data_IF_130009280291
#
_entry.id   IF_130009280291
#
_cell.length_a   1.000
_cell.length_b   1.000
_cell.length_c   1.000
_cell.angle_alpha   90.00
_cell.angle_beta   90.00
_cell.angle_gamma   90.00
#
_symmetry.space_group_name_H-M   'P 1'
#
loop_
_entity.id
_entity.type
_entity.pdbx_description
1 polymer ?
#
# COMPACT_ATOMS: atom_id res chain seq x y z
N UNK A 1 16.26 -6.70 -15.96
CA UNK A 1 17.29 -6.01 -14.64
C UNK A 1 15.88 -6.72 -13.30
N UNK A 2 16.01 -7.03 -12.04
CA UNK A 2 15.38 -7.18 -10.85
C UNK A 2 15.40 -6.68 -10.22
N UNK A 3 14.10 -6.56 -9.86
CA UNK A 3 14.11 -5.15 -8.44
C UNK A 3 13.40 -6.02 -7.05
N UNK A 4 14.24 -5.59 -6.31
CA UNK A 4 13.99 -6.21 -4.96
C UNK A 4 13.91 -5.38 -4.21
N UNK A 5 12.72 -5.07 -3.15
CA UNK A 5 13.19 -4.47 -1.59
C UNK A 5 13.42 -4.92 -0.77
N UNK A 6 14.52 -4.77 -0.28
CA UNK A 6 14.89 -5.22 1.21
C UNK A 6 13.55 -5.59 2.31
N UNK A 7 13.65 -6.49 2.78
CA UNK A 7 13.29 -6.46 4.06
C UNK A 7 13.73 -6.83 5.10
N UNK A 8 13.30 -6.67 6.00
CA UNK A 8 13.67 -6.40 7.84
C UNK A 8 12.62 -7.08 8.63
N UNK A 9 13.09 -7.80 9.64
CA UNK A 9 12.40 -8.72 10.36
C UNK A 9 11.94 -7.20 11.56
N UNK A 10 10.79 -7.58 11.94
CA UNK A 10 9.59 -6.74 12.71
C UNK A 10 9.99 -7.31 13.95
N UNK A 11 9.94 -6.50 15.31
CA UNK A 11 9.35 -6.71 16.46
C UNK A 11 8.79 -7.95 16.58
N UNK A 12 7.54 -8.17 15.96
CA UNK A 12 6.37 -8.93 15.77
C UNK A 12 7.31 -10.52 15.10
N UNK A 13 8.14 -10.24 14.86
CA UNK A 13 8.49 -11.57 13.73
C UNK A 13 8.59 -11.45 12.52
N UNK A 14 7.41 -10.60 12.12
CA UNK A 14 6.71 -10.51 10.39
C UNK A 14 7.70 -9.60 10.03
N UNK A 15 8.31 -10.27 8.53
CA UNK A 15 8.85 -9.36 7.77
C UNK A 15 8.17 -8.17 7.04
N UNK A 16 8.92 -6.62 7.32
CA UNK A 16 8.48 -5.81 7.20
C UNK A 16 8.87 -4.84 6.32
N UNK A 17 8.97 -4.38 4.89
CA UNK A 17 9.58 -3.76 3.57
C UNK A 17 10.28 -2.60 4.67
N UNK A 18 11.34 -2.44 3.62
CA UNK A 18 12.72 -1.61 4.37
C UNK A 18 12.69 -0.43 3.78
N UNK A 19 13.13 0.82 3.60
CA UNK A 19 13.04 1.95 3.16
C UNK A 19 13.88 1.76 1.61
N UNK A 20 14.28 0.89 1.73
CA UNK A 20 15.86 0.58 0.35
C UNK A 20 15.27 -0.36 -0.50
N UNK A 21 15.77 -0.36 -2.03
CA UNK A 21 15.36 -1.43 -2.94
C UNK A 21 17.34 -1.78 -3.62
N UNK A 22 17.04 -3.22 -3.85
CA UNK A 22 18.45 -4.00 -4.65
C UNK A 22 18.26 -3.84 -6.30
N UNK A 23 18.91 -3.28 -7.16
CA UNK A 23 18.62 -3.42 -8.42
C UNK A 23 19.92 -4.46 -8.56
N UNK A 24 19.33 -5.65 -9.04
CA UNK A 24 20.03 -7.07 -9.91
C UNK A 24 20.28 -7.43 -11.08
N UNK A 25 21.36 -7.85 -11.51
CA UNK A 25 21.19 -7.99 -13.00
C UNK A 25 21.82 -9.26 -12.96
N UNK A 26 21.65 -10.43 -13.81
CA UNK A 26 22.38 -11.45 -14.53
C UNK A 26 23.60 -11.64 -15.01
N UNK A 27 24.81 -11.91 -14.73
CA UNK A 27 26.00 -11.62 -14.98
C UNK A 27 26.11 -13.31 -15.36
N UNK A 28 27.21 -13.38 -16.28
CA UNK A 28 27.31 -14.41 -16.61
C UNK A 28 29.21 -14.51 -15.74
N UNK A 29 29.29 -15.68 -14.99
CA UNK A 29 30.81 -16.00 -14.08
C UNK A 29 31.39 -17.30 -15.22
N UNK A 30 32.40 -16.72 -15.71
CA UNK A 30 32.71 -17.83 -16.29
C UNK A 30 33.75 -18.60 -15.88
N UNK A 31 34.22 -18.66 -14.25
CA UNK A 31 34.80 -19.53 -13.79
C UNK A 31 33.84 -20.53 -13.21
N UNK A 32 32.38 -20.31 -12.89
CA UNK A 32 31.27 -21.18 -12.44
C UNK A 32 30.48 -21.74 -13.69
N UNK A 33 30.73 -21.22 -14.45
CA UNK A 33 30.27 -21.76 -16.06
C UNK A 33 28.35 -21.38 -15.94
N UNK A 34 27.94 -20.27 -14.77
CA UNK A 34 26.57 -20.10 -14.34
C UNK A 34 26.57 -18.81 -14.55
N UNK A 35 25.06 -18.19 -14.84
CA UNK A 35 24.62 -17.02 -14.69
C UNK A 35 24.45 -16.26 -12.89
N UNK A 36 25.22 -15.66 -12.84
CA UNK A 36 25.10 -15.26 -11.22
C UNK A 36 24.73 -14.02 -10.82
N UNK A 37 23.65 -13.86 -9.69
CA UNK A 37 22.93 -12.28 -10.00
C UNK A 37 23.86 -11.84 -9.13
N UNK A 38 24.26 -10.19 -9.75
CA UNK A 38 25.08 -9.29 -9.18
C UNK A 38 24.33 -8.36 -8.84
N UNK A 39 24.43 -7.69 -7.47
CA UNK A 39 23.59 -6.56 -6.71
C UNK A 39 24.18 -4.93 -7.61
N UNK A 40 23.69 -4.36 -8.23
CA UNK A 40 24.62 -3.49 -9.27
C UNK A 40 24.41 -1.85 -8.18
N UNK A 41 23.50 -1.89 -7.26
CA UNK A 41 23.15 -0.73 -6.30
C UNK A 41 21.99 -0.71 -5.66
N UNK A 42 21.51 -0.28 -4.58
CA UNK A 42 21.03 0.19 -4.17
C UNK A 42 20.08 1.38 -3.51
N UNK A 43 18.80 1.16 -4.10
CA UNK A 43 18.21 2.58 -3.97
C UNK A 43 17.47 3.41 -3.11
N UNK A 44 17.10 4.61 -2.81
CA UNK A 44 15.69 4.31 -1.48
C UNK A 44 14.49 4.51 -2.14
N UNK A 45 13.55 3.20 -1.71
CA UNK A 45 12.06 2.82 -2.45
C UNK A 45 11.04 4.08 -3.04
N UNK A 46 11.48 4.68 -2.65
CA UNK A 46 10.29 6.30 -2.74
C UNK A 46 11.08 7.57 -3.66
N UNK A 47 12.66 6.67 -4.23
CA UNK A 47 13.36 7.65 -5.32
C UNK A 47 12.36 8.12 -6.56
N UNK A 48 12.49 9.16 -6.20
CA UNK A 48 11.93 9.69 -7.58
C UNK A 48 12.76 9.26 -9.15
N UNK A 49 13.95 9.35 -8.78
CA UNK A 49 15.01 9.50 -9.77
C UNK A 49 16.05 8.28 -9.22
N UNK A 50 16.94 7.63 -10.18
CA UNK A 50 17.89 7.26 -9.93
C UNK A 50 19.16 8.52 -9.59
N UNK A 51 20.22 7.65 -8.77
CA UNK A 51 21.33 8.07 -8.31
C UNK A 51 22.12 8.11 -8.92
N UNK A 52 23.01 9.66 -9.56
CA UNK A 52 23.44 9.58 -10.80
C UNK A 52 24.69 8.40 -10.90
N UNK A 53 25.38 8.01 -9.76
CA UNK A 53 26.26 6.60 -9.86
C UNK A 53 25.75 5.59 -10.15
N UNK A 54 24.35 5.21 -9.73
CA UNK A 54 23.93 3.99 -10.34
C UNK A 54 23.52 4.34 -11.84
N UNK A 55 23.02 5.84 -11.88
CA UNK A 55 22.36 5.62 -13.41
C UNK A 55 23.60 6.03 -14.51
N UNK A 56 24.71 5.94 -14.20
CA UNK A 56 25.95 5.76 -15.08
C UNK A 56 26.10 4.42 -15.55
N UNK A 57 25.72 3.14 -14.11
CA UNK A 57 26.19 1.96 -14.70
C UNK A 57 25.33 0.72 -15.24
N UNK A 58 23.77 1.34 -15.00
CA UNK A 58 22.68 0.99 -15.71
C UNK A 58 22.99 1.13 -17.31
N UNK A 59 22.05 0.57 -18.13
CA UNK A 59 22.13 0.42 -19.31
C UNK A 59 20.55 1.01 -19.68
N UNK A 60 20.50 1.96 -21.16
CA UNK A 60 19.20 1.98 -21.27
C UNK A 60 18.04 1.57 -20.93
N UNK A 61 18.03 0.15 -21.01
CA UNK A 61 16.90 -0.48 -21.07
C UNK A 61 16.51 -0.66 -19.70
N UNK A 62 17.75 -0.84 -18.78
CA UNK A 62 17.36 -1.15 -17.52
C UNK A 62 16.79 0.43 -16.57
N UNK A 63 17.03 1.25 -17.27
CA UNK A 63 16.88 2.76 -16.42
C UNK A 63 15.38 2.96 -16.75
N UNK A 64 15.09 2.36 -18.37
CA UNK A 64 13.76 2.19 -18.56
C UNK A 64 12.52 1.01 -17.40
N UNK A 65 13.41 -0.19 -17.15
CA UNK A 65 12.16 -1.00 -16.47
C UNK A 65 12.33 -0.32 -14.83
N UNK A 66 13.45 0.86 -14.67
CA UNK A 66 13.07 1.21 -13.50
C UNK A 66 12.32 2.27 -13.81
N UNK A 67 11.77 2.80 -14.58
CA UNK A 67 10.79 4.02 -14.69
C UNK A 67 9.47 3.51 -14.87
N UNK A 68 9.28 2.25 -15.44
CA UNK A 68 8.23 1.37 -15.33
C UNK A 68 7.50 0.76 -13.88
N UNK A 69 9.18 0.31 -13.58
CA UNK A 69 8.44 0.11 -11.64
C UNK A 69 7.98 1.07 -10.90
N UNK A 70 9.08 2.32 -10.81
CA UNK A 70 8.20 3.63 -10.01
C UNK A 70 7.43 4.13 -10.34
N UNK A 71 6.54 3.97 -11.57
CA UNK A 71 5.67 4.36 -12.43
C UNK A 71 4.63 3.26 -11.70
N UNK A 72 4.67 2.03 -11.55
CA UNK A 72 3.80 1.56 -11.20
C UNK A 72 3.79 1.36 -9.78
N UNK A 73 4.55 1.45 -8.82
CA UNK A 73 4.74 1.77 -7.48
C UNK A 73 3.81 3.22 -6.93
N UNK A 74 4.15 4.02 -7.62
CA UNK A 74 2.91 5.29 -7.51
C UNK A 74 1.60 5.01 -7.62
N UNK A 75 1.39 3.98 -9.10
CA UNK A 75 0.37 3.63 -9.42
C UNK A 75 -0.70 3.23 -8.04
N UNK A 76 0.34 2.40 -7.57
CA UNK A 76 0.11 1.10 -6.33
C UNK A 76 -0.55 2.36 -5.44
N UNK A 77 0.45 2.78 -4.39
CA UNK A 77 0.34 3.63 -3.82
C UNK A 77 -0.86 5.15 -3.79
N UNK A 78 -1.14 5.75 -5.02
CA UNK A 78 -2.48 6.71 -4.91
C UNK A 78 -3.53 5.28 -4.86
N UNK A 79 -3.65 4.56 -5.51
CA UNK A 79 -4.74 3.55 -4.78
C UNK A 79 -5.21 2.80 -3.73
N UNK A 80 -3.95 2.92 -3.04
CA UNK A 80 -3.98 3.17 -1.70
C UNK A 80 -4.26 3.74 -0.38
N UNK A 81 -4.16 4.83 -0.82
CA UNK A 81 -4.37 6.25 -0.57
C UNK A 81 -5.75 6.59 -0.39
N UNK A 82 -6.13 6.10 -2.17
CA UNK A 82 -7.27 6.50 -2.08
C UNK A 82 -8.67 5.45 -1.55
N UNK A 83 -7.92 4.69 -1.26
CA UNK A 83 -8.87 3.40 -0.32
C UNK A 83 -9.15 3.86 1.31
N UNK A 84 -7.67 4.18 1.25
CA UNK A 84 -7.71 4.90 3.10
C UNK A 84 -8.40 6.32 3.43
N UNK A 85 -8.66 7.23 2.34
CA UNK A 85 -9.51 8.06 1.95
C UNK A 85 -11.13 7.66 2.09
N UNK A 86 -11.59 6.36 1.66
CA UNK A 86 -12.78 6.28 1.73
C UNK A 86 -13.03 5.94 2.79
N UNK A 87 -11.88 4.94 3.47
CA UNK A 87 -12.11 3.81 4.95
C UNK A 87 -12.25 4.98 6.15
N UNK A 88 -11.81 6.31 6.11
CA UNK A 88 -11.35 6.78 6.82
C UNK A 88 -12.59 8.07 7.21
N UNK A 89 -13.34 8.24 5.92
CA UNK A 89 -13.96 9.55 5.76
C UNK A 89 -15.02 9.69 6.84
N UNK A 90 -15.98 8.34 7.49
CA UNK A 90 -16.94 8.54 8.46
C UNK A 90 -16.27 8.85 9.30
N UNK A 91 -15.24 8.02 10.05
CA UNK A 91 -14.81 8.58 10.93
C UNK A 91 -14.15 9.89 11.29
N UNK A 92 -14.14 10.88 10.29
CA UNK A 92 -13.04 11.90 10.07
C UNK A 92 -14.81 12.62 10.73
N UNK A 93 -15.55 12.22 9.71
CA UNK A 93 -17.26 13.16 9.96
C UNK A 93 -17.13 13.31 11.16
N UNK A 94 -17.07 11.96 11.89
CA UNK A 94 -17.73 11.67 13.36
C UNK A 94 -16.95 12.25 14.37
N UNK A 95 -15.29 12.55 14.41
CA UNK A 95 -14.70 13.33 14.87
C UNK A 95 -14.67 15.36 14.40
N UNK A 96 -15.38 15.18 13.68
CA UNK A 96 -15.75 16.67 13.19
C UNK A 96 -17.33 17.07 14.25
N UNK A 97 -18.44 16.02 13.76
CA UNK A 97 -19.28 16.22 14.85
C UNK A 97 -19.57 16.00 16.22
N UNK A 98 -18.25 15.50 16.62
CA UNK A 98 -18.15 16.07 18.02
C UNK A 98 -17.34 17.11 18.48
N UNK A 99 -16.20 17.20 17.34
CA UNK A 99 -15.73 18.69 18.03
C UNK A 99 -16.85 20.44 17.82
N UNK A 100 -17.98 19.76 16.66
CA UNK A 100 -18.81 21.01 16.49
C UNK A 100 -19.24 20.78 18.31
N UNK A 101 -20.24 19.50 18.52
CA UNK A 101 -20.74 19.14 19.80
C UNK A 101 -19.91 20.09 21.27
N UNK A 102 -18.91 19.87 21.11
CA UNK A 102 -18.13 20.15 22.14
C UNK A 102 -17.71 22.02 22.22
N UNK A 103 -18.38 22.79 20.82
CA UNK A 103 -18.29 24.39 20.72
C UNK A 103 -17.28 24.48 20.25
N UNK A 104 -16.48 23.78 19.22
CA UNK A 104 -15.33 24.07 18.99
C UNK A 104 -16.00 24.86 17.17
N UNK A 105 -15.93 26.15 17.14
CA UNK A 105 -16.42 27.30 15.85
C UNK A 105 -15.20 26.51 14.59
N UNK A 106 -15.88 25.97 13.22
CA UNK A 106 -15.49 25.91 11.93
C UNK A 106 -14.95 27.18 11.66
N UNK A 107 -13.53 27.33 11.00
CA UNK A 107 -13.35 27.89 10.12
C UNK A 107 -13.89 28.60 9.07
N UNK A 108 -14.46 27.44 8.14
CA UNK A 108 -15.40 27.29 6.82
C UNK A 108 -16.68 26.82 7.24
N UNK A 109 -17.97 26.91 7.76
CA UNK A 109 -18.15 26.28 7.76
C UNK A 109 -19.39 25.57 6.12
N UNK A 110 -19.33 26.70 5.52
CA UNK A 110 -19.39 26.37 4.01
C UNK A 110 -19.04 25.57 3.30
N UNK A 111 -17.67 25.35 3.74
CA UNK A 111 -16.68 24.54 2.58
C UNK A 111 -16.96 22.90 3.08
N UNK A 112 -17.60 22.91 4.46
CA UNK A 112 -17.90 21.74 5.13
C UNK A 112 -19.12 20.91 4.23
N UNK A 113 -20.10 21.44 4.35
CA UNK A 113 -21.43 21.53 3.60
C UNK A 113 -21.35 21.16 2.12
N UNK A 114 -20.38 21.76 1.22
CA UNK A 114 -20.12 22.24 -0.08
C UNK A 114 -19.46 20.27 -0.38
N UNK A 115 -18.20 20.24 0.42
CA UNK A 115 -17.45 18.71 0.86
C UNK A 115 -18.76 17.52 0.69
N UNK A 116 -19.62 17.57 1.55
CA UNK A 116 -20.73 16.52 1.77
C UNK A 116 -21.65 16.43 0.55
N UNK A 117 -22.08 17.55 0.08
CA UNK A 117 -22.87 17.27 -1.29
C UNK A 117 -21.70 17.03 -2.57
N UNK A 118 -20.77 16.88 -2.85
CA UNK A 118 -19.25 16.78 -3.17
C UNK A 118 -19.24 15.31 -3.24
N UNK A 119 -19.07 14.75 -2.25
CA UNK A 119 -19.35 13.57 -1.62
C UNK A 119 -20.33 12.55 -1.94
N UNK A 120 -21.62 12.98 -1.75
CA UNK A 120 -23.16 12.46 -2.01
C UNK A 120 -23.37 11.88 -3.39
N UNK A 121 -22.62 12.96 -4.61
CA UNK A 121 -23.11 13.12 -5.76
C UNK A 121 -22.11 11.88 -6.43
N UNK A 122 -20.88 12.34 -5.97
CA UNK A 122 -20.30 10.65 -6.20
C UNK A 122 -20.05 9.69 -5.66
N UNK A 123 -21.10 9.35 -4.71
CA UNK A 123 -21.38 7.85 -3.77
C UNK A 123 -22.38 7.84 -5.18
N UNK A 124 -24.01 8.51 -5.18
CA UNK A 124 -24.55 8.04 -6.28
C UNK A 124 -24.32 7.71 -7.41
N UNK A 125 -23.26 8.69 -8.30
CA UNK A 125 -22.57 8.08 -9.62
C UNK A 125 -22.17 6.89 -9.47
N UNK A 126 -21.09 6.67 -8.53
CA UNK A 126 -20.70 4.99 -8.43
C UNK A 126 -21.39 3.90 -7.99
N UNK A 127 -22.95 4.06 -7.82
CA UNK A 127 -23.71 3.50 -7.46
C UNK A 127 -24.04 2.72 -6.35
N UNK A 128 -24.02 3.70 -5.19
CA UNK A 128 -24.59 3.54 -3.92
C UNK A 128 -25.02 4.87 -3.35
N UNK A 129 -26.63 5.07 -3.91
CA UNK A 129 -27.25 5.69 -3.53
C UNK A 129 -27.49 6.36 -2.50
N UNK A 130 -28.11 7.03 -2.37
CA UNK A 130 -28.30 7.72 -0.45
C UNK A 130 -29.54 6.66 -0.15
N UNK A 131 -29.83 6.16 1.21
CA UNK A 131 -30.74 5.46 1.71
C UNK A 131 -32.12 6.20 1.74
N UNK A 132 -32.68 5.35 0.97
CA UNK A 132 -33.92 6.21 1.69
C UNK A 132 -34.97 6.19 2.99
N UNK A 133 -34.38 7.88 3.16
CA UNK A 133 -34.96 7.68 4.85
C UNK A 133 -36.88 7.28 4.94
N UNK A 134 -37.01 6.67 5.50
CA UNK A 134 -38.75 6.58 5.79
C UNK A 134 -39.48 8.07 6.25
N UNK A 135 -40.74 8.09 5.39
CA UNK A 135 -41.29 9.71 5.79
C UNK A 135 -41.60 10.01 7.21
N UNK A 136 -40.69 10.21 7.55
CA UNK A 136 -41.29 10.80 9.20
C UNK A 136 -40.24 11.49 9.97
N UNK A 137 -40.48 12.01 11.21
CA UNK A 137 -39.25 12.10 12.41
C UNK A 137 -38.39 10.96 12.91
N UNK A 138 -37.35 11.15 12.38
CA UNK A 138 -36.42 10.32 12.56
C UNK A 138 -36.15 9.83 14.19
N UNK A 139 -36.37 8.69 14.47
CA UNK A 139 -36.56 8.12 16.16
C UNK A 139 -34.78 8.29 16.25
N UNK A 140 -34.75 8.81 17.24
CA UNK A 140 -33.39 8.80 18.15
C UNK A 140 -32.44 7.57 17.70
N UNK A 141 -33.04 6.60 17.87
CA UNK A 141 -32.40 4.64 17.53
C UNK A 141 -32.08 4.86 15.76
N UNK A 142 -32.57 5.88 14.76
CA UNK A 142 -32.05 5.76 13.21
C UNK A 142 -31.33 6.52 13.21
N UNK A 143 -30.69 7.55 14.04
CA UNK A 143 -29.81 8.28 13.77
C UNK A 143 -28.21 8.31 14.26
N UNK A 144 -27.62 7.52 13.18
CA UNK A 144 -26.68 7.61 13.46
C UNK A 144 -25.86 8.68 14.56
N UNK A 145 -25.03 8.55 16.10
CA UNK A 145 -24.85 9.55 16.66
C UNK A 145 -23.27 9.50 16.39
N UNK A 146 -22.41 10.48 16.41
CA UNK A 146 -21.17 10.61 16.28
C UNK A 146 -20.21 9.48 16.97
N UNK A 147 -20.53 9.06 18.04
CA UNK A 147 -19.90 7.64 18.70
C UNK A 147 -19.92 6.49 17.94
N UNK A 148 -21.36 6.19 17.30
CA UNK A 148 -21.68 5.14 16.00
C UNK A 148 -20.58 5.18 14.95
N UNK A 149 -19.80 6.23 14.56
CA UNK A 149 -19.32 6.56 13.61
C UNK A 149 -17.73 6.52 13.80
N UNK A 150 -17.62 6.50 14.87
CA UNK A 150 -16.12 6.43 15.79
C UNK A 150 -15.36 5.13 16.27
N UNK A 151 -16.35 4.11 15.86
CA UNK A 151 -16.53 2.99 15.98
C UNK A 151 -15.03 2.22 15.16
N UNK A 152 -13.71 2.15 15.46
CA UNK A 152 -12.96 1.76 14.75
C UNK A 152 -13.23 0.96 13.21
N UNK A 153 -13.12 1.55 12.05
CA UNK A 153 -13.15 1.01 10.75
C UNK A 153 -12.45 -0.69 10.67
N UNK A 154 -11.70 -0.55 11.72
CA UNK A 154 -10.42 -2.20 12.09
C UNK A 154 -11.47 -3.10 12.41
N UNK A 155 -12.56 -2.72 13.32
CA UNK A 155 -13.44 -3.28 14.42
C UNK A 155 -14.21 -4.22 13.64
N UNK A 156 -14.10 -4.16 12.37
CA UNK A 156 -15.18 -4.55 11.13
C UNK A 156 -14.29 -5.92 10.37
N UNK A 157 -14.56 -7.42 11.00
CA UNK A 157 -13.64 -8.44 10.56
C UNK A 157 -12.99 -8.42 9.48
N UNK A 158 -14.43 -7.95 8.39
CA UNK A 158 -14.18 -8.11 7.06
C UNK A 158 -13.18 -7.26 6.21
N UNK A 159 -12.78 -5.64 7.32
CA UNK A 159 -12.06 -4.94 6.55
C UNK A 159 -9.94 -4.94 7.56
N UNK A 160 -11.12 -6.19 8.16
CA UNK A 160 -9.24 -6.37 8.82
C UNK A 160 -8.89 -7.83 7.73
N UNK A 161 -9.52 -8.50 7.88
CA UNK A 161 -9.23 -9.48 6.91
C UNK A 161 -9.10 -9.14 5.32
N UNK A 162 -9.53 -7.81 4.81
CA UNK A 162 -8.87 -7.10 3.31
C UNK A 162 -7.95 -6.25 3.76
N UNK A 163 -7.63 -5.90 4.97
CA UNK A 163 -6.19 -5.69 4.98
C UNK A 163 -5.03 -6.66 5.30
N UNK A 164 -4.75 -7.81 6.01
CA UNK A 164 -4.56 -8.90 6.14
C UNK A 164 -4.38 -9.49 4.80
N UNK A 165 -5.18 -9.73 3.40
CA UNK A 165 -5.26 -9.88 2.44
C UNK A 165 -4.26 -8.82 1.53
N UNK A 166 -3.94 -7.61 1.62
CA UNK A 166 -3.94 -6.68 1.22
C UNK A 166 -1.80 -6.98 1.77
N UNK A 167 -1.96 -7.07 2.84
CA UNK A 167 -0.59 -6.97 3.46
C UNK A 167 0.03 -8.86 3.23
N UNK A 168 -0.51 -9.32 2.85
CA UNK A 168 -0.46 -11.16 2.54
C UNK A 168 -0.09 -10.35 1.29
N UNK A 169 -0.96 -9.81 -0.01
CA UNK A 169 -0.99 -9.89 -1.15
C UNK A 169 0.58 -9.23 -1.68
N UNK A 170 0.86 -7.77 -0.49
CA UNK A 170 1.96 -7.28 -0.33
C UNK A 170 3.24 -8.34 -0.26
N UNK A 171 2.52 -9.31 0.95
CA UNK A 171 4.19 -10.05 0.97
C UNK A 171 4.17 -11.12 0.28
N UNK A 172 3.39 -11.59 -0.52
CA UNK A 172 2.75 -12.41 -1.98
C UNK A 172 3.28 -11.83 -3.41
N UNK A 173 3.61 -10.86 -3.32
CA UNK A 173 4.11 -9.99 -3.81
C UNK A 173 5.30 -11.39 -4.38
N UNK A 174 5.96 -11.77 -5.79
CA UNK A 174 6.44 -12.88 -5.77
C UNK A 174 7.72 -12.92 -4.78
N UNK A 175 7.76 -13.50 -4.04
CA UNK A 175 9.09 -13.81 -2.83
C UNK A 175 10.75 -13.92 -4.01
N UNK A 176 10.62 -13.13 -4.35
CA UNK A 176 12.00 -12.76 -5.59
C UNK A 176 13.27 -13.95 -5.20
N UNK A 177 12.70 -14.20 -3.76
CA UNK A 177 14.15 -15.09 -3.36
C UNK A 177 14.13 -16.61 -3.73
N UNK A 178 13.15 -17.32 -4.30
CA UNK A 178 12.81 -18.67 -4.55
C UNK A 178 12.41 -18.68 -5.82
N UNK A 179 13.51 -19.41 -7.22
CA UNK A 179 13.67 -20.42 -7.62
C UNK A 179 15.36 -20.47 -8.70
N UNK A 180 15.73 -21.06 -8.13
CA UNK A 180 16.10 -22.76 -9.03
C UNK A 180 17.56 -22.95 -8.61
N UNK A 181 17.59 -24.37 -7.47
CA UNK A 181 18.62 -25.34 -7.79
C UNK A 181 19.49 -25.51 -6.59
N UNK A 182 18.93 -26.23 -5.94
CA UNK A 182 19.49 -26.93 -4.61
C UNK A 182 19.95 -28.45 -5.51
N UNK A 183 20.47 -28.97 -6.38
CA UNK A 183 21.66 -29.74 -6.40
C UNK A 183 22.06 -30.79 -5.10
N UNK A 184 21.40 -31.59 -4.61
CA UNK A 184 22.10 -32.12 -3.58
C UNK A 184 22.82 -33.18 -4.44
N UNK A 185 24.02 -33.05 -4.76
CA UNK A 185 25.13 -34.37 -4.71
C UNK A 185 25.38 -34.67 -3.83
N UNK A 186 24.78 -36.14 -3.44
CA UNK A 186 25.33 -36.67 -2.46
C UNK A 186 26.53 -37.33 -2.77
N UNK A 187 28.02 -36.73 -1.92
CA UNK A 187 28.89 -37.06 -1.89
C UNK A 187 28.59 -38.75 -1.32
N UNK A 188 29.29 -39.71 -2.18
CA UNK A 188 29.34 -40.78 -2.10
C UNK A 188 31.06 -40.29 -1.05
N UNK A 189 31.54 -40.70 -0.03
CA UNK A 189 32.43 -40.66 0.95
C UNK A 189 32.75 -42.31 1.11
N UNK A 190 33.44 -43.20 -0.25
CA UNK A 190 34.47 -44.34 0.68
C UNK A 190 35.25 -43.86 1.07
N UNK A 191 35.25 -44.80 2.51
CA UNK A 191 36.39 -45.47 3.10
C UNK A 191 35.78 -46.65 4.20
#
# INVERSE_FOLDING_TARGET
MQIRVQTYKGKDGHPKPGKSVSLLRYAYDPEKRRSKQVIIGTVDRWATALPPEIATILTDAEREEFREWAAERDRQLAALTQKHHLLHVAEHMGWAAKALAAGVEPVQPGRIWDALDVLAKALEKAGHPRPVRARGRPSKSETPTPDDLLTSPYDDPMLAAEQEEIYERMAALPDFTADKGVSKAKHKSKR
#
